data_IF_241897857518
#
_entry.id   IF_241897857518
#
_cell.length_a   1.000
_cell.length_b   1.000
_cell.length_c   1.000
_cell.angle_alpha   90.00
_cell.angle_beta   90.00
_cell.angle_gamma   90.00
#
_symmetry.space_group_name_H-M   'P 1'
#
loop_
_entity.id
_entity.type
_entity.pdbx_description
1 polymer ?
#
# COMPACT_ATOMS: atom_id res chain seq x y z
N UNK A 1 -5.69 -9.04 64.97
CA UNK A 1 -6.37 -9.90 63.43
C UNK A 1 -6.24 -7.95 63.34
N UNK A 2 -5.89 -7.82 61.84
CA UNK A 2 -5.24 -6.73 61.18
C UNK A 2 -5.76 -7.39 59.72
N UNK A 3 -6.87 -6.68 59.24
CA UNK A 3 -6.48 -7.28 57.80
C UNK A 3 -6.07 -6.74 56.61
N UNK A 4 -5.65 -7.11 55.96
CA UNK A 4 -4.60 -6.29 54.76
C UNK A 4 -5.43 -6.44 53.39
N UNK A 5 -5.70 -4.78 53.57
CA UNK A 5 -6.43 -4.85 51.95
C UNK A 5 -5.34 -5.28 50.86
N UNK A 6 -5.37 -6.06 49.85
CA UNK A 6 -4.36 -6.03 48.54
C UNK A 6 -5.06 -4.88 47.17
N UNK A 7 -4.51 -3.66 47.42
CA UNK A 7 -4.67 -2.99 46.27
C UNK A 7 -3.95 -3.60 44.91
N UNK A 8 -5.10 -3.74 43.82
CA UNK A 8 -5.13 -4.08 42.86
C UNK A 8 -4.80 -3.37 41.91
N UNK A 9 -3.82 -3.34 40.96
CA UNK A 9 -3.60 -2.41 40.09
C UNK A 9 -4.67 -2.65 39.25
N UNK A 10 -5.13 -0.68 38.83
CA UNK A 10 -5.54 -0.50 37.66
C UNK A 10 -5.45 -0.25 36.59
N UNK A 11 -5.17 -1.08 35.87
CA UNK A 11 -4.21 -1.70 34.29
C UNK A 11 -5.26 -2.33 33.54
N UNK A 12 -6.14 -1.82 33.59
CA UNK A 12 -7.38 -2.88 32.31
C UNK A 12 -8.40 -2.62 31.83
N UNK A 13 -8.75 -1.57 31.39
CA UNK A 13 -10.59 -0.88 31.13
C UNK A 13 -9.86 -0.84 29.59
N UNK A 14 -11.43 -1.94 28.48
CA UNK A 14 -10.80 -1.77 26.91
C UNK A 14 -11.55 -0.74 27.02
N UNK A 15 -10.78 0.62 26.34
CA UNK A 15 -11.38 1.95 26.30
C UNK A 15 -12.26 1.60 24.48
N UNK A 16 -13.28 1.01 25.13
CA UNK A 16 -14.59 1.21 23.58
C UNK A 16 -14.74 2.67 23.37
N UNK A 17 -14.12 3.11 22.34
CA UNK A 17 -14.81 4.10 21.73
C UNK A 17 -15.93 3.78 20.75
N UNK A 18 -16.57 3.92 21.29
CA UNK A 18 -17.75 3.59 19.77
C UNK A 18 -17.64 5.39 19.24
N UNK A 19 -17.35 5.36 18.04
CA UNK A 19 -17.45 6.26 16.66
C UNK A 19 -18.90 6.11 16.69
N UNK A 20 -20.18 7.21 16.54
CA UNK A 20 -20.78 7.05 15.80
C UNK A 20 -20.85 6.79 14.26
N UNK A 21 -21.37 6.55 13.50
CA UNK A 21 -21.39 6.26 12.19
C UNK A 21 -21.79 7.88 11.57
N UNK A 22 -21.02 8.62 11.25
CA UNK A 22 -21.01 10.21 10.99
C UNK A 22 -21.88 9.48 9.85
N UNK A 23 -22.91 10.06 9.17
CA UNK A 23 -23.77 9.86 7.69
C UNK A 23 -22.47 11.48 7.50
N UNK A 24 -21.86 11.01 6.72
CA UNK A 24 -20.93 11.73 5.83
C UNK A 24 -22.05 11.80 4.77
N UNK A 25 -22.03 12.87 4.65
CA UNK A 25 -22.82 13.75 3.31
C UNK A 25 -22.01 12.94 2.00
N UNK A 26 -22.84 12.03 1.41
CA UNK A 26 -21.39 11.52 0.29
C UNK A 26 -21.83 12.85 -0.60
N UNK A 27 -20.13 13.09 -0.42
CA UNK A 27 -19.56 14.37 -1.66
C UNK A 27 -20.01 14.16 -3.40
N UNK A 28 -20.73 15.09 -2.95
CA UNK A 28 -21.76 14.72 -4.91
C UNK A 28 -20.86 14.99 -5.98
N UNK A 29 -20.05 14.03 -6.83
CA UNK A 29 -19.38 13.96 -8.02
C UNK A 29 -18.77 12.96 -8.41
N UNK A 30 -18.00 12.76 -9.59
CA UNK A 30 -17.76 11.42 -10.18
C UNK A 30 -16.68 10.28 -9.44
N UNK A 31 -15.72 11.68 -8.48
CA UNK A 31 -14.58 10.86 -8.44
C UNK A 31 -15.40 10.39 -7.06
N UNK A 32 -16.02 10.87 -5.83
CA UNK A 32 -16.52 10.15 -4.89
C UNK A 32 -17.36 8.97 -5.52
N UNK A 33 -18.54 9.32 -6.66
CA UNK A 33 -18.80 8.06 -6.93
C UNK A 33 -18.55 6.74 -7.36
N UNK A 34 -17.27 7.26 -8.03
CA UNK A 34 -16.00 5.94 -8.30
C UNK A 34 -15.77 5.39 -6.93
N UNK A 35 -14.73 5.85 -5.80
CA UNK A 35 -14.62 5.80 -4.79
C UNK A 35 -15.65 5.23 -3.88
N UNK A 36 -16.34 5.26 -4.13
CA UNK A 36 -18.33 5.00 -3.38
C UNK A 36 -18.48 3.00 -3.65
N UNK A 37 -18.12 2.90 -5.52
CA UNK A 37 -18.18 1.79 -6.04
C UNK A 37 -16.99 0.91 -5.88
N UNK A 38 -15.90 1.19 -6.19
CA UNK A 38 -14.46 0.27 -5.70
C UNK A 38 -14.78 0.15 -3.89
N UNK A 39 -14.68 0.82 -3.25
CA UNK A 39 -14.95 0.51 -1.56
C UNK A 39 -16.23 -0.24 -1.58
N UNK A 40 -17.04 -0.40 -2.31
CA UNK A 40 -18.08 -1.44 -2.20
C UNK A 40 -17.60 -3.02 -2.76
N UNK A 41 -16.68 -2.43 -4.17
CA UNK A 41 -15.97 -3.91 -4.30
C UNK A 41 -15.44 -4.43 -3.58
N UNK A 42 -14.22 -3.67 -2.65
CA UNK A 42 -13.64 -4.30 -1.51
C UNK A 42 -14.28 -4.83 -0.16
N UNK A 43 -15.85 -4.43 -0.19
CA UNK A 43 -16.36 -5.10 1.30
C UNK A 43 -17.03 -6.49 0.59
N UNK A 44 -16.85 -6.39 -1.02
CA UNK A 44 -18.00 -7.28 -1.34
C UNK A 44 -17.74 -8.84 -0.82
N UNK A 45 -16.17 -9.33 -0.70
CA UNK A 45 -16.05 -10.47 -0.25
C UNK A 45 -15.86 -10.50 1.35
N UNK A 46 -15.87 -9.31 2.30
CA UNK A 46 -15.88 -9.88 3.64
C UNK A 46 -17.04 -10.41 4.28
N UNK A 47 -17.03 -11.65 5.32
CA UNK A 47 -18.14 -11.89 5.79
C UNK A 47 -18.55 -11.80 6.87
N UNK A 48 -17.70 -10.78 7.47
CA UNK A 48 -18.02 -10.83 8.96
C UNK A 48 -18.27 -9.14 8.69
N UNK A 49 -19.12 -8.89 9.71
CA UNK A 49 -19.17 -8.04 10.73
C UNK A 49 -17.83 -6.96 10.98
N UNK A 50 -18.56 -5.66 11.05
CA UNK A 50 -17.08 -4.88 11.16
C UNK A 50 -16.84 -5.22 12.27
N UNK A 51 -15.06 -5.55 12.56
CA UNK A 51 -14.84 -5.44 13.91
C UNK A 51 -14.14 -3.86 14.39
N UNK A 52 -14.23 -3.62 15.24
CA UNK A 52 -13.62 -2.69 16.09
C UNK A 52 -12.12 -2.18 16.12
N UNK A 53 -11.81 -0.92 15.10
CA UNK A 53 -10.40 -0.77 15.40
C UNK A 53 -9.71 -0.98 16.78
N UNK A 54 -8.72 -2.36 16.93
CA UNK A 54 -8.06 -2.73 18.03
C UNK A 54 -6.34 -2.89 17.54
N UNK A 55 -5.88 -2.45 18.75
CA UNK A 55 -4.44 -2.29 18.40
C UNK A 55 -3.61 -3.27 19.59
N UNK A 56 -2.91 -4.47 19.22
CA UNK A 56 -1.92 -5.45 20.01
C UNK A 56 -1.02 -5.27 20.22
N UNK A 57 -0.06 -5.42 21.16
CA UNK A 57 1.56 -4.98 21.70
C UNK A 57 2.03 -6.55 20.22
N UNK A 58 2.80 -5.97 19.49
CA UNK A 58 3.90 -6.67 19.10
C UNK A 58 5.43 -6.46 19.41
N UNK A 59 6.60 -7.40 19.14
CA UNK A 59 7.64 -7.68 19.58
C UNK A 59 8.35 -7.26 17.84
N UNK A 60 9.92 -7.07 18.26
CA UNK A 60 10.60 -6.84 16.97
C UNK A 60 10.59 -7.94 16.35
N UNK A 61 11.05 -7.69 14.87
CA UNK A 61 11.12 -9.03 13.89
C UNK A 61 11.99 -9.35 13.93
N UNK A 62 12.94 -10.32 14.74
CA UNK A 62 14.34 -10.53 14.49
C UNK A 62 14.70 -11.63 13.30
N UNK A 63 13.91 -12.22 12.69
CA UNK A 63 14.27 -13.13 11.89
C UNK A 63 12.93 -12.48 10.35
N UNK A 64 13.23 -11.67 9.52
CA UNK A 64 11.59 -11.96 8.50
C UNK A 64 11.53 -12.77 8.13
N UNK A 65 10.28 -12.87 7.54
CA UNK A 65 10.78 -13.77 6.18
C UNK A 65 10.13 -13.51 4.76
N UNK A 66 11.07 -14.07 4.14
CA UNK A 66 10.86 -13.12 2.58
C UNK A 66 10.78 -14.48 2.09
N UNK A 67 9.78 -14.27 0.75
CA UNK A 67 9.17 -15.47 -0.14
C UNK A 67 9.97 -15.48 -1.61
N UNK A 68 10.75 -14.32 -1.52
CA UNK A 68 11.52 -14.19 -2.48
C UNK A 68 12.34 -13.35 -2.70
N UNK A 69 13.72 -13.42 -3.47
CA UNK A 69 14.85 -12.78 -3.59
C UNK A 69 14.40 -11.35 -4.63
N UNK A 70 14.51 -10.13 -3.56
CA UNK A 70 14.49 -8.67 -4.54
C UNK A 70 15.67 -8.27 -5.04
N UNK A 71 15.39 -7.72 -5.63
CA UNK A 71 16.95 -6.71 -6.87
C UNK A 71 17.43 -6.27 -5.77
N UNK A 72 18.90 -6.25 -5.84
CA UNK A 72 19.96 -5.73 -4.87
C UNK A 72 19.90 -4.45 -5.61
N UNK A 73 19.84 -3.77 -6.08
CA UNK A 73 19.60 -2.35 -6.48
C UNK A 73 18.39 -1.69 -5.70
N UNK A 74 17.15 -2.43 -5.65
CA UNK A 74 16.15 -1.46 -4.99
C UNK A 74 16.72 -1.42 -3.60
N UNK A 75 17.57 -2.38 -2.58
CA UNK A 75 18.16 -2.03 -1.17
C UNK A 75 19.12 -0.83 -1.72
N UNK A 76 20.38 -0.71 -2.26
CA UNK A 76 21.01 0.50 -2.52
C UNK A 76 20.36 1.47 -3.01
N UNK A 77 19.69 1.33 -3.41
CA UNK A 77 18.22 2.51 -3.52
C UNK A 77 18.22 2.90 -2.44
N UNK A 78 17.20 2.38 -1.72
CA UNK A 78 16.63 2.89 -0.51
C UNK A 78 17.74 2.99 0.31
N UNK A 79 18.80 2.86 0.49
CA UNK A 79 19.66 2.85 1.73
C UNK A 79 20.48 4.32 0.73
N UNK A 80 20.33 4.96 -0.42
CA UNK A 80 20.38 6.14 -0.53
C UNK A 80 19.67 7.48 -0.16
N UNK A 81 18.64 6.97 0.04
CA UNK A 81 17.17 7.91 1.07
C UNK A 81 18.27 9.29 1.41
N UNK A 82 17.83 10.37 0.95
CA UNK A 82 18.30 11.58 1.97
C UNK A 82 17.97 11.28 3.37
N UNK A 83 19.07 11.39 4.29
CA UNK A 83 19.24 11.84 5.95
C UNK A 83 19.41 12.91 6.10
N UNK A 84 19.09 13.29 7.78
CA UNK A 84 19.58 14.43 8.20
C UNK A 84 20.69 13.55 9.17
N UNK A 85 21.94 13.90 9.18
CA UNK A 85 22.89 13.45 10.37
C UNK A 85 22.57 13.80 11.96
N UNK A 86 21.81 13.17 12.78
CA UNK A 86 21.61 12.95 13.81
C UNK A 86 22.89 12.49 14.79
N UNK A 87 22.93 13.36 15.76
CA UNK A 87 24.36 12.83 16.41
C UNK A 87 23.29 11.89 17.74
N UNK A 88 23.78 10.97 17.93
CA UNK A 88 23.31 9.46 18.90
C UNK A 88 21.83 9.34 18.28
N UNK A 89 21.61 8.87 16.54
CA UNK A 89 20.43 8.82 15.94
C UNK A 89 19.82 7.72 16.76
N UNK A 90 20.42 6.50 16.96
CA UNK A 90 19.86 5.20 17.15
C UNK A 90 19.15 5.01 18.53
N UNK A 91 20.02 5.77 19.65
CA UNK A 91 19.37 6.22 20.61
C UNK A 91 18.37 6.84 20.63
N UNK A 92 17.87 8.17 19.50
CA UNK A 92 16.61 8.86 19.56
C UNK A 92 15.77 8.40 18.96
N UNK A 93 16.27 7.11 18.25
CA UNK A 93 15.25 6.54 17.44
C UNK A 93 13.81 5.76 18.59
N UNK A 94 12.64 5.67 18.00
CA UNK A 94 11.70 5.02 18.75
C UNK A 94 11.34 4.70 17.44
N UNK A 95 10.66 2.94 18.38
CA UNK A 95 10.23 1.68 17.39
C UNK A 95 9.02 1.35 18.14
N UNK A 96 7.85 1.25 17.16
CA UNK A 96 6.99 0.55 17.96
C UNK A 96 6.17 -0.30 17.04
N UNK A 97 6.15 -1.69 17.64
CA UNK A 97 5.32 -2.32 16.70
C UNK A 97 4.57 -3.18 17.25
N UNK A 98 3.56 -3.12 16.46
CA UNK A 98 1.84 -3.91 16.93
C UNK A 98 1.42 -4.53 15.81
N UNK A 99 0.09 -4.97 16.04
CA UNK A 99 -1.12 -5.34 14.85
C UNK A 99 -2.43 -4.69 15.31
N UNK A 100 -2.55 -4.17 13.81
CA UNK A 100 -3.70 -3.68 13.84
C UNK A 100 -4.57 -4.66 13.73
N UNK A 101 -6.08 -4.96 13.94
CA UNK A 101 -6.91 -5.14 13.79
C UNK A 101 -8.10 -4.83 13.21
N UNK A 102 -8.25 -5.36 11.48
CA UNK A 102 -8.72 -5.18 10.23
C UNK A 102 -9.53 -5.81 10.10
N UNK A 103 -9.77 -7.31 10.37
CA UNK A 103 -10.75 -8.12 10.39
C UNK A 103 -10.71 -9.21 11.18
N UNK A 104 -11.86 -10.15 11.18
CA UNK A 104 -11.37 -11.10 11.32
C UNK A 104 -10.62 -12.11 10.90
N UNK A 105 -9.47 -13.33 11.76
CA UNK A 105 -8.90 -14.00 11.59
C UNK A 105 -7.66 -13.29 11.55
N UNK A 106 -6.19 -14.80 10.61
CA UNK A 106 -5.56 -14.69 10.77
C UNK A 106 -4.71 -12.92 9.93
N UNK A 107 -5.27 -13.12 8.60
CA UNK A 107 -4.86 -12.16 7.57
C UNK A 107 -5.41 -10.54 8.19
N UNK A 108 -6.52 -10.31 9.04
CA UNK A 108 -7.05 -9.32 9.52
C UNK A 108 -6.25 -8.83 10.26
N UNK A 109 -4.61 -9.36 11.08
CA UNK A 109 -3.97 -8.93 12.08
C UNK A 109 -2.79 -8.05 11.20
N UNK A 110 -2.52 -6.72 10.93
CA UNK A 110 -1.70 -6.39 10.57
C UNK A 110 -0.25 -6.29 11.05
N UNK A 111 0.26 -6.61 10.87
CA UNK A 111 1.86 -6.13 11.53
C UNK A 111 2.34 -4.53 10.97
N UNK A 112 1.95 -3.78 12.12
CA UNK A 112 2.62 -2.70 11.98
C UNK A 112 3.73 -2.55 12.68
N UNK A 113 5.07 -1.59 11.64
CA UNK A 113 6.14 -1.14 12.22
C UNK A 113 6.32 0.49 11.97
N UNK A 114 6.52 1.18 13.23
CA UNK A 114 6.59 2.59 13.27
C UNK A 114 7.94 3.01 13.50
N UNK A 115 8.77 3.95 13.03
CA UNK A 115 10.16 4.57 12.91
C UNK A 115 9.74 5.81 13.36
N UNK A 116 10.29 6.99 14.56
CA UNK A 116 10.27 8.25 14.40
C UNK A 116 11.17 8.50 15.38
N UNK A 117 12.12 9.91 15.57
CA UNK A 117 12.34 10.50 16.42
C UNK A 117 11.73 10.95 18.17
N UNK A 118 12.39 10.88 18.71
CA UNK A 118 11.78 10.99 19.74
C UNK A 118 11.31 12.56 20.32
N UNK A 119 10.35 12.70 20.63
CA UNK A 119 10.02 14.51 20.40
C UNK A 119 9.32 14.93 21.30
N UNK A 120 9.97 16.10 21.74
CA UNK A 120 9.83 16.81 23.06
C UNK A 120 8.76 18.06 22.76
N UNK A 121 8.85 18.68 21.69
CA UNK A 121 7.60 19.33 21.49
C UNK A 121 6.35 19.47 21.84
N UNK A 122 5.97 18.13 21.70
CA UNK A 122 4.60 17.34 21.61
C UNK A 122 3.91 17.85 19.91
N UNK A 123 4.26 18.62 18.83
CA UNK A 123 3.89 18.72 17.81
C UNK A 123 3.76 17.67 17.02
N UNK A 124 2.65 17.62 16.12
CA UNK A 124 1.96 16.94 15.33
C UNK A 124 2.57 17.00 13.84
N UNK A 125 3.17 15.88 13.50
CA UNK A 125 4.38 15.44 12.51
C UNK A 125 3.66 14.89 11.11
N UNK A 126 4.38 15.52 10.07
CA UNK A 126 3.02 14.21 8.88
C UNK A 126 4.01 13.04 9.02
N UNK A 127 3.64 12.05 8.61
CA UNK A 127 3.65 10.82 8.41
C UNK A 127 3.11 10.22 7.16
N UNK A 128 3.98 8.58 6.80
CA UNK A 128 4.35 8.14 5.47
C UNK A 128 4.14 7.30 5.91
N UNK A 129 3.52 6.73 5.07
CA UNK A 129 3.68 5.28 4.79
C UNK A 129 3.61 4.14 3.77
N UNK A 130 5.15 3.38 3.76
CA UNK A 130 5.89 2.49 3.14
C UNK A 130 5.47 1.22 2.62
N UNK A 131 5.35 0.85 1.48
CA UNK A 131 4.73 -0.56 1.31
C UNK A 131 5.61 -1.19 0.22
N UNK A 132 5.78 -2.42 0.75
CA UNK A 132 7.14 -3.63 0.75
C UNK A 132 6.58 -3.93 -1.38
N UNK A 133 7.46 -4.34 -1.93
CA UNK A 133 7.80 -4.96 -2.91
C UNK A 133 6.68 -6.71 -3.17
N UNK A 134 6.64 -7.60 -3.98
CA UNK A 134 5.64 -8.65 -3.73
C UNK A 134 7.34 -9.54 -3.07
N UNK A 135 6.67 -11.07 -2.62
CA UNK A 135 7.57 -11.34 -1.71
C UNK A 135 8.47 -10.94 -0.57
N UNK A 136 8.28 -9.99 -0.29
CA UNK A 136 9.49 -8.57 0.95
C UNK A 136 8.39 -8.69 2.11
N UNK A 137 8.63 -7.90 3.10
CA UNK A 137 7.92 -7.85 4.39
C UNK A 137 8.05 -5.99 4.67
N UNK A 138 7.41 -5.90 5.48
CA UNK A 138 8.00 -4.12 6.20
C UNK A 138 9.67 -4.25 6.33
N UNK A 139 9.84 -4.98 7.32
CA UNK A 139 11.66 -4.69 7.43
C UNK A 139 12.49 -4.75 6.34
N UNK A 140 11.98 -4.64 5.22
CA UNK A 140 12.73 -4.64 4.06
C UNK A 140 12.72 -3.01 4.02
N UNK A 141 12.14 -2.17 5.00
CA UNK A 141 11.38 -0.70 4.22
C UNK A 141 12.45 -0.02 5.61
N UNK A 142 13.39 -0.29 6.18
CA UNK A 142 13.79 -0.53 7.26
C UNK A 142 14.90 1.18 6.95
N UNK A 143 15.63 0.99 5.64
CA UNK A 143 16.43 1.90 5.11
C UNK A 143 15.82 3.48 4.62
N UNK A 144 14.36 3.34 4.41
CA UNK A 144 13.44 4.45 3.74
C UNK A 144 13.50 5.02 5.31
N UNK A 145 12.45 3.85 6.10
CA UNK A 145 11.94 4.24 7.25
C UNK A 145 12.72 4.98 8.11
N UNK A 146 14.07 4.93 8.69
CA UNK A 146 15.24 5.70 8.93
C UNK A 146 15.36 6.61 8.27
N UNK A 147 15.51 7.29 7.61
CA UNK A 147 15.63 8.04 6.45
C UNK A 147 14.82 9.11 6.58
N UNK A 148 13.59 8.96 6.15
CA UNK A 148 12.33 9.72 6.73
C UNK A 148 12.31 10.21 8.49
N UNK A 149 12.79 9.26 9.07
CA UNK A 149 12.61 9.42 10.92
C UNK A 149 13.98 10.23 11.01
N UNK A 150 15.05 10.22 10.63
CA UNK A 150 15.90 11.20 10.91
C UNK A 150 15.57 12.68 10.98
N UNK A 151 14.38 13.07 9.39
CA UNK A 151 14.08 14.20 9.00
C UNK A 151 12.89 14.88 9.55
N UNK A 152 12.61 13.65 10.57
CA UNK A 152 11.05 14.57 11.51
C UNK A 152 10.08 13.96 11.52
N UNK A 153 10.04 13.04 9.95
CA UNK A 153 8.25 12.26 9.73
C UNK A 153 8.57 10.93 10.58
N UNK A 154 6.84 10.83 10.71
CA UNK A 154 6.41 9.55 11.39
C UNK A 154 6.41 8.52 10.06
N UNK A 155 7.33 7.50 10.46
CA UNK A 155 7.99 6.27 9.11
C UNK A 155 7.13 5.20 9.32
N UNK A 156 5.85 4.54 8.51
CA UNK A 156 5.24 3.74 8.93
C UNK A 156 5.56 2.72 7.64
N UNK A 157 5.25 0.90 7.51
CA UNK A 157 5.27 0.14 7.84
C UNK A 157 4.32 -0.88 7.56
N UNK A 158 3.93 -1.53 6.46
CA UNK A 158 3.24 -2.54 6.94
C UNK A 158 3.40 -3.80 6.50
N UNK A 159 2.93 -4.69 6.81
CA UNK A 159 3.10 -6.29 6.29
C UNK A 159 1.67 -6.42 5.60
N UNK A 160 2.13 -5.93 3.74
CA UNK A 160 0.90 -6.81 3.72
C UNK A 160 0.04 -8.23 3.29
N UNK A 161 -1.12 -8.44 2.82
CA UNK A 161 -1.62 -10.17 2.83
C UNK A 161 -0.68 -11.13 2.42
N UNK A 162 -0.76 -11.85 3.10
CA UNK A 162 0.25 -13.47 3.02
C UNK A 162 1.77 -12.99 2.93
N UNK A 163 2.41 -12.12 3.12
CA UNK A 163 3.51 -11.07 3.35
C UNK A 163 4.02 -10.72 4.68
N UNK A 164 5.56 -11.63 5.01
CA UNK A 164 6.70 -11.16 6.09
C UNK A 164 5.50 -11.90 7.60
N UNK A 165 5.33 -11.48 8.37
CA UNK A 165 4.78 -12.02 9.96
C UNK A 165 3.15 -12.77 9.12
N UNK A 166 2.38 -12.50 8.13
CA UNK A 166 1.44 -12.68 7.79
C UNK A 166 1.54 -14.29 6.58
N UNK A 167 2.21 -14.58 6.52
CA UNK A 167 2.85 -15.79 5.99
C UNK A 167 3.62 -16.89 6.63
N UNK A 168 3.28 -18.04 6.23
CA UNK A 168 3.47 -18.96 7.36
C UNK A 168 4.92 -20.10 6.25
N UNK A 169 5.12 -19.36 5.34
CA UNK A 169 6.60 -20.15 4.18
C UNK A 169 6.61 -19.37 3.30
N UNK A 170 7.25 -19.59 2.01
CA UNK A 170 7.74 -19.39 1.05
C UNK A 170 6.97 -18.64 -0.11
N UNK A 171 5.80 -19.83 0.20
CA UNK A 171 4.81 -20.24 -1.25
C UNK A 171 3.07 -19.27 -0.72
N UNK A 172 3.52 -19.19 0.49
CA UNK A 172 2.30 -18.28 1.09
C UNK A 172 1.48 -17.55 0.28
N UNK A 173 1.99 -16.41 -0.47
CA UNK A 173 1.40 -15.81 -1.69
C UNK A 173 0.76 -16.25 -2.42
N UNK A 174 1.87 -16.96 -3.04
CA UNK A 174 0.90 -17.72 -4.13
C UNK A 174 0.35 -18.56 -4.44
N UNK A 175 0.50 -18.83 -2.85
CA UNK A 175 -0.54 -20.31 -2.17
C UNK A 175 -2.25 -19.99 -2.04
N UNK A 176 -2.30 -18.48 -1.80
CA UNK A 176 -3.44 -17.34 -1.46
C UNK A 176 -3.93 -16.83 -3.12
N UNK A 177 -3.22 -17.09 -3.69
CA UNK A 177 -3.40 -16.32 -5.09
C UNK A 177 -4.23 -17.43 -5.86
N UNK A 178 -3.58 -18.55 -5.63
CA UNK A 178 -4.36 -20.30 -6.19
C UNK A 178 -5.60 -20.05 -5.35
N UNK A 179 -6.15 -19.89 -4.22
CA UNK A 179 -6.72 -20.27 -3.42
C UNK A 179 -8.34 -19.05 -3.58
N UNK A 180 -7.81 -18.07 -3.87
CA UNK A 180 -8.74 -17.31 -4.24
C UNK A 180 -9.23 -17.08 -5.95
N UNK A 181 -8.20 -18.19 -6.66
CA UNK A 181 -9.01 -18.30 -8.07
C UNK A 181 -9.65 -19.32 -7.51
N UNK A 182 -9.43 -20.18 -7.03
CA UNK A 182 -10.10 -21.34 -6.81
C UNK A 182 -11.78 -21.22 -6.39
N UNK A 183 -11.45 -20.34 -4.68
CA UNK A 183 -12.90 -20.32 -3.96
C UNK A 183 -13.44 -18.87 -4.29
N UNK A 184 -12.77 -17.48 -5.15
CA UNK A 184 -13.43 -16.54 -5.04
C UNK A 184 -13.36 -15.69 -3.59
N UNK A 185 -13.13 -16.39 -2.72
CA UNK A 185 -13.63 -15.36 -1.20
C UNK A 185 -12.78 -14.88 -0.88
N UNK A 186 -11.50 -14.23 -1.44
CA UNK A 186 -10.59 -13.30 -1.16
C UNK A 186 -10.04 -12.70 -2.09
N UNK A 187 -9.33 -11.15 -1.90
CA UNK A 187 -8.77 -10.45 -3.10
C UNK A 187 -7.19 -10.26 -2.61
N UNK A 188 -6.44 -11.03 -2.66
CA UNK A 188 -5.25 -11.08 -2.26
C UNK A 188 -4.43 -10.37 -2.96
N UNK A 189 -4.33 -10.28 -4.06
CA UNK A 189 -3.84 -9.48 -5.30
C UNK A 189 -2.81 -8.00 -4.92
N UNK A 190 -4.36 -7.01 -4.74
CA UNK A 190 -4.64 -5.52 -4.15
C UNK A 190 -5.42 -5.60 -3.25
N UNK A 191 -6.82 -6.21 -3.50
CA UNK A 191 -7.28 -4.98 -2.72
C UNK A 191 -7.64 -5.23 -1.63
N UNK A 192 -7.52 -7.03 -0.65
CA UNK A 192 -7.29 -6.72 0.64
C UNK A 192 -6.49 -6.27 1.37
N UNK A 193 -5.30 -5.58 0.90
CA UNK A 193 -4.42 -5.35 1.53
C UNK A 193 -4.79 -3.49 1.27
N UNK A 194 -5.57 -3.07 0.29
CA UNK A 194 -6.34 -1.57 0.40
C UNK A 194 -7.30 -1.22 1.24
N UNK A 195 -8.02 -2.58 1.68
CA UNK A 195 -8.94 -2.77 2.44
C UNK A 195 -7.96 -2.41 3.83
N UNK A 196 -7.04 -3.60 4.30
CA UNK A 196 -6.24 -2.69 5.63
C UNK A 196 -5.77 -1.50 5.23
N UNK A 197 -5.28 -0.64 4.27
CA UNK A 197 -4.47 0.29 4.55
C UNK A 197 -5.49 1.75 4.83
N UNK A 198 -7.08 1.26 4.28
CA UNK A 198 -8.14 2.23 5.07
C UNK A 198 -8.40 1.75 6.43
N UNK A 199 -8.16 0.77 6.98
CA UNK A 199 -8.14 0.34 7.98
C UNK A 199 -6.91 0.89 8.80
N UNK A 200 -5.81 1.30 8.35
CA UNK A 200 -4.61 1.73 8.90
C UNK A 200 -4.45 3.56 9.27
N UNK A 201 -5.57 4.24 8.04
CA UNK A 201 -5.70 5.17 8.06
C UNK A 201 -6.76 5.95 9.29
N UNK A 202 -7.55 4.80 9.47
CA UNK A 202 -8.51 4.90 10.27
C UNK A 202 -7.89 5.48 12.04
N UNK A 203 -6.92 4.13 12.53
CA UNK A 203 -6.09 4.60 13.03
C UNK A 203 -4.71 5.64 13.17
N UNK A 204 -4.35 5.79 12.00
CA UNK A 204 -2.98 7.01 12.04
C UNK A 204 -4.10 8.64 12.45
N UNK A 205 -4.83 8.51 11.83
CA UNK A 205 -5.57 9.87 12.11
C UNK A 205 -6.22 10.01 13.80
N UNK A 206 -6.35 8.79 14.43
CA UNK A 206 -6.88 8.81 15.77
C UNK A 206 -5.13 9.66 16.78
N UNK A 207 -4.21 8.90 16.11
CA UNK A 207 -2.83 9.34 16.63
C UNK A 207 -2.38 10.71 17.00
N UNK A 208 -2.35 11.04 17.86
CA UNK A 208 -1.71 12.82 18.71
C UNK A 208 -0.98 12.96 18.22
N UNK A 209 0.57 12.07 18.02
CA UNK A 209 1.51 12.71 17.38
C UNK A 209 1.85 12.67 15.51
N UNK A 210 0.61 12.41 15.33
CA UNK A 210 0.15 12.64 13.52
C UNK A 210 -0.94 13.66 13.21
N UNK A 211 -0.41 14.37 12.19
CA UNK A 211 -0.68 15.20 11.94
C UNK A 211 -2.07 14.93 10.77
N UNK A 212 -3.27 14.57 10.74
CA UNK A 212 -4.03 13.94 10.16
C UNK A 212 -4.33 14.37 8.86
N UNK A 213 -3.63 15.55 8.38
CA UNK A 213 -3.87 16.42 6.96
C UNK A 213 -2.05 16.03 6.03
N UNK A 214 -1.64 15.55 7.07
CA UNK A 214 -0.45 15.10 6.60
C UNK A 214 0.02 13.94 6.07
N UNK A 215 -0.58 12.92 5.75
CA UNK A 215 0.00 11.46 5.16
C UNK A 215 -0.11 11.56 3.98
N UNK A 216 0.61 10.88 3.71
CA UNK A 216 1.49 10.27 2.51
C UNK A 216 1.95 8.80 2.43
N UNK A 217 1.33 8.43 1.40
CA UNK A 217 1.39 6.89 0.90
C UNK A 217 2.34 6.69 -0.26
N UNK A 218 3.50 5.44 -0.23
CA UNK A 218 4.28 5.00 -1.12
C UNK A 218 4.43 3.84 -1.02
N UNK A 219 5.00 3.22 -2.06
CA UNK A 219 5.85 1.87 -2.09
C UNK A 219 6.44 1.29 -3.46
N UNK A 220 6.70 0.53 -3.50
CA UNK A 220 7.12 -0.68 -4.99
C UNK A 220 7.10 -1.73 -4.70
N UNK A 221 6.45 -1.80 -6.71
CA UNK A 221 5.98 -2.68 -7.39
C UNK A 221 4.70 -3.15 -6.95
N UNK A 222 4.50 -4.19 -6.13
CA UNK A 222 3.31 -4.17 -5.56
C UNK A 222 2.70 -3.38 -4.64
N UNK A 223 3.47 -2.95 -3.70
CA UNK A 223 3.23 -1.48 -3.08
C UNK A 223 3.29 -0.36 -3.21
N UNK A 224 3.76 -0.22 -4.55
CA UNK A 224 3.36 0.68 -5.71
C UNK A 224 2.10 0.60 -5.60
N UNK A 225 1.29 -0.66 -6.24
CA UNK A 225 -0.02 -0.78 -6.82
C UNK A 225 -1.10 -0.66 -5.40
N UNK A 226 -0.46 -0.92 -4.44
CA UNK A 226 -1.10 -0.77 -3.25
C UNK A 226 -1.70 0.74 -2.53
N UNK A 227 -0.27 1.50 -3.04
CA UNK A 227 -0.04 3.09 -3.07
C UNK A 227 -1.18 3.60 -3.46
N UNK A 228 -1.08 3.35 -4.92
CA UNK A 228 -2.08 4.18 -6.14
C UNK A 228 -3.43 3.51 -5.45
N UNK A 229 -3.68 2.12 -5.43
CA UNK A 229 -5.26 2.16 -4.58
C UNK A 229 -5.61 2.53 -3.75
N UNK A 230 -4.93 2.47 -2.34
CA UNK A 230 -5.15 2.91 -1.13
C UNK A 230 -5.58 4.82 -1.61
N UNK A 231 -4.70 5.27 -2.34
CA UNK A 231 -4.86 6.89 -2.68
C UNK A 231 -6.17 7.21 -3.26
N UNK A 232 -6.57 6.33 -3.95
CA UNK A 232 -8.03 6.12 -4.82
C UNK A 232 -8.72 5.92 -3.80
N UNK A 233 -8.69 4.82 -2.90
CA UNK A 233 -10.36 4.24 -2.23
C UNK A 233 -10.38 5.81 -0.94
N UNK A 234 -9.29 6.36 -0.30
CA UNK A 234 -8.53 6.63 0.92
C UNK A 234 -8.68 8.05 0.77
N UNK A 235 -9.43 9.13 1.07
CA UNK A 235 -8.36 10.54 0.81
C UNK A 235 -7.76 11.42 1.83
N UNK A 236 -7.66 10.62 2.71
CA UNK A 236 -7.09 10.91 4.31
C UNK A 236 -5.20 10.59 3.62
N UNK A 237 -5.01 9.92 2.65
CA UNK A 237 -3.76 9.60 1.95
C UNK A 237 -3.55 10.92 0.99
N UNK A 238 -2.95 12.09 1.61
CA UNK A 238 -2.76 13.21 0.86
C UNK A 238 -2.00 13.64 0.48
N UNK A 239 -0.86 12.71 -0.30
CA UNK A 239 0.37 12.78 -0.97
C UNK A 239 0.67 11.50 -1.11
N UNK A 240 0.83 10.90 -2.59
CA UNK A 240 0.70 9.68 -3.21
C UNK A 240 2.03 9.70 -4.29
N UNK A 241 2.88 8.45 -3.67
CA UNK A 241 4.05 8.46 -4.92
C UNK A 241 3.78 6.59 -5.10
N UNK A 242 3.05 6.38 -5.67
CA UNK A 242 3.48 4.74 -6.50
C UNK A 242 4.80 5.16 -7.24
N UNK A 243 5.58 3.95 -6.81
CA UNK A 243 7.17 3.67 -7.80
C UNK A 243 6.93 2.20 -8.29
N UNK A 244 6.97 1.98 -9.89
CA UNK A 244 7.28 0.69 -10.57
C UNK A 244 5.51 0.37 -10.26
N UNK A 245 5.02 0.99 -10.27
CA UNK A 245 3.36 0.15 -9.69
C UNK A 245 2.06 0.51 -10.74
N UNK A 246 1.80 1.53 -11.01
CA UNK A 246 1.19 2.18 -12.17
C UNK A 246 1.04 1.72 -13.43
N UNK A 247 -0.11 0.50 -13.70
CA UNK A 247 0.31 0.08 -15.02
C UNK A 247 -1.55 0.09 -15.50
N UNK A 248 -1.74 0.02 -17.29
CA UNK A 248 -2.45 -0.38 -18.02
C UNK A 248 -2.70 -1.59 -17.83
N UNK A 249 -3.74 -2.48 -17.09
CA UNK A 249 -4.41 -3.89 -16.91
C UNK A 249 -5.04 -4.29 -18.47
N UNK A 250 -6.12 -3.37 -18.82
CA UNK A 250 -6.53 -3.52 -19.91
C UNK A 250 -5.44 -3.78 -21.70
N UNK A 251 -5.16 -2.43 -21.55
CA UNK A 251 -4.23 -2.25 -22.46
C UNK A 251 -2.93 -3.31 -22.64
N UNK A 252 -2.63 -3.75 -21.74
CA UNK A 252 -1.51 -4.98 -21.29
C UNK A 252 -2.32 -6.59 -22.26
N UNK A 253 -3.32 -6.48 -21.91
CA UNK A 253 -4.22 -7.19 -22.45
C UNK A 253 -4.72 -7.26 -24.03
N UNK A 254 -4.69 -6.31 -24.13
CA UNK A 254 -5.45 -5.80 -26.12
C UNK A 254 -4.05 -5.90 -26.94
N UNK A 255 -2.97 -5.39 -25.92
CA UNK A 255 -1.15 -5.12 -27.08
C UNK A 255 -0.68 -6.48 -26.91
N UNK A 256 -1.35 -7.69 -26.02
CA UNK A 256 -0.26 -8.86 -26.14
C UNK A 256 1.29 -8.12 -24.81
N UNK A 257 0.86 -7.19 -24.56
CA UNK A 257 2.03 -7.06 -23.22
C UNK A 257 2.06 -6.86 -21.66
N UNK A 258 1.13 -8.74 -21.37
CA UNK A 258 1.07 -8.91 -19.79
C UNK A 258 1.87 -10.01 -19.51
N UNK A 259 2.77 -10.54 -20.22
CA UNK A 259 3.48 -11.40 -19.86
C UNK A 259 4.66 -11.12 -18.86
N UNK A 260 4.96 -10.09 -18.26
CA UNK A 260 5.98 -9.87 -17.37
C UNK A 260 5.22 -9.50 -16.04
N UNK A 261 3.87 -9.32 -15.85
CA UNK A 261 2.71 -9.37 -15.31
C UNK A 261 3.11 -10.80 -14.40
N UNK A 262 2.31 -11.71 -16.02
CA UNK A 262 1.83 -12.76 -15.53
C UNK A 262 3.09 -13.72 -14.71
N UNK A 263 4.13 -13.51 -15.27
CA UNK A 263 5.32 -14.44 -14.82
C UNK A 263 5.65 -14.27 -13.57
N UNK A 264 5.39 -12.71 -12.97
CA UNK A 264 5.94 -12.59 -11.63
C UNK A 264 4.69 -13.21 -10.63
N UNK A 265 3.94 -14.37 -11.47
CA UNK A 265 2.99 -14.80 -9.92
C UNK A 265 2.09 -15.86 -11.11
N UNK A 266 3.20 -16.57 -11.80
CA UNK A 266 2.99 -17.58 -13.13
C UNK A 266 1.90 -18.83 -12.71
N UNK A 267 2.76 -19.80 -11.10
CA UNK A 267 1.80 -20.65 -10.82
C UNK A 267 0.33 -20.61 -10.76
N UNK A 268 -0.09 -19.33 -10.67
CA UNK A 268 -1.52 -18.55 -10.75
C UNK A 268 -2.02 -19.05 -11.79
N UNK A 269 -1.34 -18.43 -12.74
CA UNK A 269 -2.13 -18.42 -13.97
C UNK A 269 -1.99 -19.93 -14.63
N UNK A 270 -1.38 -20.84 -14.62
CA UNK A 270 -0.90 -22.27 -14.59
C UNK A 270 -1.99 -22.88 -14.15
N UNK A 271 -2.31 -22.83 -12.97
CA UNK A 271 -3.71 -23.30 -12.68
C UNK A 271 -4.89 -22.94 -12.90
N UNK A 272 -5.48 -21.33 -13.54
CA UNK A 272 -6.17 -20.92 -14.15
C UNK A 272 -6.44 -21.44 -16.06
N UNK A 273 -4.81 -21.26 -16.36
CA UNK A 273 -5.42 -22.55 -17.51
C UNK A 273 -5.23 -23.46 -17.89
N UNK A 274 -5.29 -24.70 -16.61
CA UNK A 274 -5.74 -25.83 -16.42
C UNK A 274 -6.79 -26.14 -16.21
N UNK A 275 -7.80 -25.43 -15.32
CA UNK A 275 -8.97 -25.45 -15.04
C UNK A 275 -10.02 -25.01 -15.92
N UNK A 276 -9.32 -24.42 -16.79
CA UNK A 276 -10.03 -23.73 -18.01
C UNK A 276 -9.77 -24.34 -19.38
N UNK A 277 -9.37 -24.82 -19.48
CA UNK A 277 -9.33 -26.65 -20.13
C UNK A 277 -8.21 -25.72 -21.31
N UNK A 278 -7.42 -24.89 -21.62
CA UNK A 278 -6.51 -24.10 -22.55
C UNK A 278 -5.34 -25.07 -22.16
N UNK A 279 -4.40 -25.01 -23.48
CA UNK A 279 -3.20 -25.40 -23.68
C UNK A 279 -2.23 -24.36 -23.05
N UNK A 280 -2.37 -23.09 -23.38
CA UNK A 280 -1.41 -22.16 -23.45
C UNK A 280 -2.30 -20.75 -22.14
N UNK A 281 -0.91 -20.04 -21.51
CA UNK A 281 -1.92 -19.01 -21.26
C UNK A 281 -2.12 -18.00 -22.05
N UNK A 282 -3.10 -17.82 -22.65
CA UNK A 282 -3.79 -16.70 -23.33
C UNK A 282 -4.69 -15.40 -22.54
N UNK A 283 -4.91 -14.19 -23.52
CA UNK A 283 -5.46 -13.18 -22.93
C UNK A 283 -7.06 -13.48 -22.27
N UNK A 284 -7.86 -14.98 -23.11
CA UNK A 284 -8.58 -15.01 -21.90
C UNK A 284 -8.52 -15.80 -20.20
N UNK A 285 -7.73 -16.42 -20.29
CA UNK A 285 -6.94 -16.98 -19.23
C UNK A 285 -6.82 -15.55 -17.87
N UNK A 286 -5.81 -14.58 -19.08
CA UNK A 286 -5.23 -13.51 -18.26
C UNK A 286 -6.48 -12.96 -17.87
N UNK A 287 -7.46 -12.25 -18.81
CA UNK A 287 -8.78 -11.76 -18.24
C UNK A 287 -9.69 -12.55 -17.10
N UNK A 288 -9.45 -13.61 -16.89
CA UNK A 288 -10.27 -14.98 -16.02
C UNK A 288 -9.59 -14.34 -14.71
N UNK A 289 -8.51 -14.47 -14.85
CA UNK A 289 -7.86 -14.64 -13.65
C UNK A 289 -8.03 -13.56 -12.94
N UNK A 290 -7.81 -11.84 -13.92
CA UNK A 290 -8.13 -10.52 -12.99
C UNK A 290 -9.51 -10.34 -12.20
N UNK A 291 -10.25 -10.90 -13.30
CA UNK A 291 -11.95 -10.71 -13.23
C UNK A 291 -12.43 -11.55 -11.79
N UNK A 292 -11.63 -12.66 -11.61
CA UNK A 292 -12.05 -13.67 -10.41
C UNK A 292 -11.12 -13.09 -9.44
N UNK A 293 -9.60 -12.35 -9.21
CA UNK A 293 -9.35 -12.10 -8.03
C UNK A 293 -8.72 -10.64 -7.62
N UNK A 294 -9.41 -10.08 -8.62
CA UNK A 294 -9.05 -8.71 -8.69
C UNK A 294 -10.29 -7.98 -9.16
N UNK A 295 -11.89 -7.98 -9.25
CA UNK A 295 -12.66 -7.88 -10.21
C UNK A 295 -12.95 -6.15 -10.26
N UNK A 296 -12.67 -6.06 -11.57
CA UNK A 296 -13.05 -4.59 -12.35
C UNK A 296 -11.39 -4.18 -12.64
N UNK A 297 -10.84 -4.80 -12.24
CA UNK A 297 -8.81 -4.74 -12.13
C UNK A 297 -8.62 -3.66 -13.94
N UNK A 298 -8.78 -4.44 -14.89
CA UNK A 298 -9.21 -4.50 -16.30
C UNK A 298 -10.08 -3.95 -16.90
N UNK A 299 -10.85 -3.12 -16.30
CA UNK A 299 -12.01 -2.35 -16.83
C UNK A 299 -12.23 -1.19 -15.84
N UNK A 300 -13.72 -0.76 -15.00
CA UNK A 300 -13.27 0.32 -14.78
C UNK A 300 -12.68 0.56 -13.23
N UNK A 301 -11.65 0.01 -12.75
CA UNK A 301 -10.77 0.45 -12.24
C UNK A 301 -9.24 0.27 -12.58
N UNK A 302 -9.38 -0.07 -13.65
CA UNK A 302 -7.98 0.45 -14.51
C UNK A 302 -7.44 1.36 -14.32
N UNK A 303 -5.76 2.11 -14.62
CA UNK A 303 -5.89 3.65 -14.64
C UNK A 303 -6.07 4.32 -15.15
N UNK A 304 -6.49 4.26 -16.32
CA UNK A 304 -7.25 5.37 -17.25
C UNK A 304 -8.25 5.89 -16.67
N UNK A 305 -9.19 5.38 -15.43
CA UNK A 305 -10.38 5.54 -14.54
C UNK A 305 -9.84 5.86 -13.25
N UNK A 306 -8.93 5.05 -12.67
CA UNK A 306 -8.65 5.48 -11.21
C UNK A 306 -7.68 6.51 -10.70
N UNK A 307 -6.49 6.65 -11.85
CA UNK A 307 -5.24 7.41 -11.24
C UNK A 307 -5.91 9.21 -11.26
N UNK A 308 -6.93 9.04 -12.05
CA UNK A 308 -7.05 10.98 -12.46
C UNK A 308 -8.09 11.25 -11.07
N UNK A 309 -8.80 10.14 -10.59
CA UNK A 309 -9.42 10.35 -9.12
C UNK A 309 -8.89 10.51 -8.03
N UNK A 310 -7.57 10.82 -8.24
CA UNK A 310 -6.58 10.87 -7.11
C UNK A 310 -6.62 12.81 -7.11
N UNK A 311 -6.77 13.67 -8.03
CA UNK A 311 -6.32 15.03 -8.15
C UNK A 311 -7.96 15.04 -6.94
N UNK A 312 -7.42 16.48 -6.47
CA UNK A 312 -6.04 17.10 -6.77
C UNK A 312 -5.65 17.38 -6.01
N UNK A 313 -4.95 16.19 -5.17
CA UNK A 313 -3.86 15.77 -4.11
C UNK A 313 -2.55 15.11 -4.73
N UNK A 314 -1.37 16.06 -4.56
CA UNK A 314 0.20 15.78 -4.97
C UNK A 314 -0.06 14.04 -5.14
N UNK A 315 0.27 13.73 -6.29
CA UNK A 315 0.74 12.77 -6.78
C UNK A 315 1.91 12.90 -8.19
N UNK A 316 3.11 12.07 -7.55
CA UNK A 316 3.88 11.87 -8.51
C UNK A 316 4.30 10.34 -8.86
N UNK A 317 3.59 9.76 -9.94
CA UNK A 317 4.11 8.18 -10.54
C UNK A 317 5.76 8.33 -11.15
N UNK A 318 6.59 7.65 -10.44
CA UNK A 318 7.69 6.86 -10.94
C UNK A 318 7.52 5.51 -11.39
N UNK A 319 8.41 5.81 -12.69
CA UNK A 319 8.23 4.23 -13.63
C UNK A 319 9.49 4.10 -14.08
N UNK A 320 9.94 3.00 -14.61
CA UNK A 320 11.34 2.39 -15.81
C UNK A 320 10.92 2.82 -17.21
N UNK A 321 10.94 3.57 -18.19
CA UNK A 321 10.85 3.18 -19.23
C UNK A 321 10.68 2.16 -20.07
N UNK A 322 11.71 1.27 -19.70
CA UNK A 322 11.57 -0.40 -20.18
C UNK A 322 11.29 -1.04 -19.45
N UNK A 323 10.26 -0.96 -18.65
CA UNK A 323 9.70 -1.72 -17.20
C UNK A 323 8.60 -2.50 -17.80
N UNK A 324 8.88 -4.19 -18.23
CA UNK A 324 7.96 -4.78 -18.54
C UNK A 324 6.60 -5.27 -17.94
N UNK A 325 6.47 -5.02 -16.92
CA UNK A 325 5.30 -5.22 -15.79
C UNK A 325 4.53 -3.35 -15.65
N UNK A 326 4.96 -2.58 -16.33
CA UNK A 326 4.27 -1.59 -16.11
C UNK A 326 4.89 -1.15 -18.04
N UNK A 327 4.43 -1.56 -18.72
CA UNK A 327 4.80 -0.75 -20.10
C UNK A 327 4.14 0.57 -20.63
N UNK A 328 5.59 1.22 -20.94
CA UNK A 328 5.52 3.09 -21.08
C UNK A 328 4.26 3.22 -22.07
N UNK A 329 4.08 2.65 -22.97
CA UNK A 329 2.42 2.83 -23.65
C UNK A 329 1.35 2.93 -22.76
N UNK A 330 1.25 1.63 -22.37
CA UNK A 330 0.10 1.38 -21.66
C UNK A 330 -0.10 2.21 -20.40
N UNK A 331 0.69 3.43 -20.08
CA UNK A 331 0.41 4.76 -19.30
C UNK A 331 0.24 6.08 -19.70
N UNK A 332 0.51 6.06 -21.71
CA UNK A 332 0.24 6.98 -22.15
C UNK A 332 -1.45 7.80 -21.98
N UNK A 333 -2.01 7.43 -21.76
CA UNK A 333 -3.72 7.49 -21.62
C UNK A 333 -3.95 7.81 -20.17
N UNK A 334 -3.60 6.99 -19.08
CA UNK A 334 -3.92 7.18 -17.87
C UNK A 334 -3.06 8.55 -17.31
N UNK A 335 -1.94 9.37 -17.40
CA UNK A 335 -0.99 10.05 -17.85
C UNK A 335 -1.81 11.65 -18.13
N UNK A 336 -2.14 11.19 -19.71
CA UNK A 336 -2.76 12.35 -20.10
C UNK A 336 -3.93 12.72 -19.47
N UNK A 337 -4.67 12.22 -19.00
CA UNK A 337 -6.28 11.53 -18.31
C UNK A 337 -6.08 12.29 -17.25
N UNK A 338 -4.80 11.70 -16.36
CA UNK A 338 -4.67 12.31 -14.98
C UNK A 338 -4.45 14.13 -15.20
N UNK A 339 -3.07 14.26 -16.01
CA UNK A 339 -2.95 15.70 -16.39
C UNK A 339 -4.29 16.91 -16.70
N UNK A 340 -5.03 15.86 -17.89
CA UNK A 340 -5.88 16.69 -17.88
C UNK A 340 -7.29 17.56 -16.44
N UNK A 341 -7.24 16.24 -15.56
CA UNK A 341 -8.22 16.16 -14.37
C UNK A 341 -7.31 17.28 -13.24
N UNK A 342 -5.99 17.19 -13.36
CA UNK A 342 -5.13 18.25 -12.58
C UNK A 342 -4.92 19.68 -13.02
N UNK A 343 -5.48 19.80 -14.63
CA UNK A 343 -5.65 21.30 -15.05
C UNK A 343 -6.91 21.38 -14.89
N UNK A 344 -8.17 20.51 -14.94
CA UNK A 344 -8.98 20.93 -14.62
C UNK A 344 -9.56 21.17 -13.35
N UNK A 345 -8.72 20.74 -12.45
CA UNK A 345 -8.91 21.05 -10.97
C UNK A 345 -8.07 22.14 -10.56
N UNK A 346 -7.64 23.24 -11.32
CA UNK A 346 -6.63 24.03 -11.11
C UNK A 346 -5.44 23.77 -10.69
N UNK A 347 -5.48 22.48 -10.10
CA UNK A 347 -3.23 21.98 -9.72
C UNK A 347 -2.55 21.22 -10.49
N UNK A 348 -2.36 22.24 -11.88
CA UNK A 348 -0.99 21.14 -12.87
C UNK A 348 0.01 21.28 -12.19
N UNK A 349 0.53 21.78 -11.18
CA UNK A 349 2.02 21.05 -10.73
C UNK A 349 1.86 20.15 -9.40
N UNK A 350 0.65 19.90 -9.17
CA UNK A 350 0.47 18.28 -8.13
C UNK A 350 0.18 16.98 -8.84
N UNK A 351 0.69 16.79 -10.15
CA UNK A 351 1.32 15.94 -10.99
C UNK A 351 2.34 16.03 -11.46
N UNK A 352 2.73 14.96 -11.38
CA UNK A 352 3.84 14.47 -12.38
C UNK A 352 4.41 13.20 -12.67
N UNK A 353 4.65 13.14 -13.78
CA UNK A 353 5.09 11.46 -14.34
C UNK A 353 6.78 11.46 -14.65
N UNK A 354 7.31 10.83 -14.04
CA UNK A 354 8.80 10.40 -14.47
C UNK A 354 8.62 8.80 -15.31
N UNK A 355 9.43 8.98 -16.00
CA UNK A 355 9.71 7.37 -16.73
C UNK A 355 11.33 7.45 -16.83
N UNK A 356 12.11 6.75 -16.12
CA UNK A 356 13.77 6.65 -16.33
C UNK A 356 14.22 6.22 -17.25
N UNK A 357 15.01 6.66 -18.15
CA UNK A 357 15.53 5.91 -19.57
C UNK A 357 15.72 4.80 -18.83
N UNK A 358 16.31 3.75 -19.88
CA UNK A 358 17.41 2.77 -19.62
C UNK A 358 17.14 1.91 -18.32
N UNK A 359 15.78 1.86 -17.59
CA UNK A 359 15.71 1.24 -16.76
C UNK A 359 14.17 0.26 -16.60
N UNK A 360 14.30 -0.77 -16.07
CA UNK A 360 13.52 -1.83 -16.15
C UNK A 360 12.38 -1.73 -14.68
N UNK A 361 11.79 -3.11 -14.83
CA UNK A 361 11.20 -3.06 -13.17
C UNK A 361 12.00 -3.44 -11.99
N UNK A 362 12.87 -1.57 -11.54
CA UNK A 362 13.61 -1.32 -10.82
C UNK A 362 13.63 -0.46 -9.93
N UNK A 363 13.25 0.14 -8.74
CA UNK A 363 13.92 1.29 -7.60
C UNK A 363 15.05 1.80 -7.96
N UNK A 364 15.17 2.88 -8.51
CA UNK A 364 16.85 3.19 -8.95
C UNK A 364 16.76 4.58 -7.63
N UNK A 365 17.89 5.00 -7.06
CA UNK A 365 18.38 6.05 -6.21
C UNK A 365 17.26 7.48 -6.97
N UNK A 366 17.45 7.43 -8.03
CA UNK A 366 16.97 8.74 -8.63
C UNK A 366 15.13 8.55 -8.40
N UNK A 367 14.49 7.65 -8.60
CA UNK A 367 13.28 7.07 -8.16
C UNK A 367 12.83 7.82 -6.49
N UNK A 368 13.79 7.30 -5.88
CA UNK A 368 13.84 7.31 -4.28
C UNK A 368 14.34 8.88 -3.96
N UNK A 369 15.14 9.72 -4.40
CA UNK A 369 15.24 11.07 -4.10
C UNK A 369 14.06 11.96 -4.48
N UNK A 370 13.42 11.90 -5.71
CA UNK A 370 12.22 12.47 -6.50
C UNK A 370 10.66 12.35 -5.45
N UNK A 371 10.73 11.24 -5.17
CA UNK A 371 9.78 10.68 -3.74
C UNK A 371 9.76 11.50 -2.48
N UNK A 372 11.01 11.96 -2.47
CA UNK A 372 11.26 12.48 -1.26
C UNK A 372 11.78 13.59 -1.41
N UNK A 373 11.70 14.46 -2.25
CA UNK A 373 11.60 15.74 -3.07
C UNK A 373 10.32 16.09 -2.80
N UNK A 374 9.76 15.45 -3.42
CA UNK A 374 8.09 15.07 -3.29
C UNK A 374 7.48 15.67 -1.88
N UNK A 375 7.32 14.68 -1.18
CA UNK A 375 7.15 14.70 0.04
C UNK A 375 7.54 15.65 0.83
N UNK A 376 9.05 16.29 0.55
CA UNK A 376 9.26 17.06 1.36
C UNK A 376 8.74 18.43 0.97
N UNK A 377 7.98 18.47 -0.31
CA UNK A 377 7.57 19.70 -0.95
C UNK A 377 5.84 19.77 -0.64
N UNK A 378 5.04 18.39 -0.54
CA UNK A 378 3.99 18.65 0.04
C UNK A 378 3.40 17.96 1.50
N UNK A 379 3.85 17.94 2.24
CA UNK A 379 3.36 17.37 3.89
C UNK A 379 4.55 17.91 4.58
#
# INVERSE_FOLDING_TARGET
MALALALLPLWALPVTCYAPEAHVLSPRGPAAEFRSDFVRVLRSRRRTPAVPLAVEPAKPVKHPLYQGNGPLGSREAMESCPRKKIKDFKEKLVEENYYLITEAGEQGRVPVLILSLKDETRERRPAIVFLHSSYKCKEWLRPLLEAYASRGYVSIAIDSRYHGERANNKTTYIDALISAWRNGDTMPFIYDTVWDLIKLADYLTLRKDIDSSRIGITGESLGGMHAWFAAVADTRYSVAVPIIGVQGFRWAIDNDQWQGRVDSIKPLFEEARIDLGKSVIDKEVVKRVWDRIAPGLDSQFDSPHSVPVIAPRPLLILNGAEDPFCPLPGLETPVSRTSQAYQEAGFPKKFKFIAEPGIGHLMTAKMVKEASDWFDEFL
#
